data_IF_567248459210
#
_entry.id   IF_567248459210
#
_cell.length_a   1.000
_cell.length_b   1.000
_cell.length_c   1.000
_cell.angle_alpha   90.00
_cell.angle_beta   90.00
_cell.angle_gamma   90.00
#
_symmetry.space_group_name_H-M   'P 1'
#
loop_
_entity.id
_entity.type
_entity.pdbx_description
1 polymer ?
#
# COMPACT_ATOMS: atom_id res chain seq x y z
N UNK A 1 -2.57 -20.83 4.99
CA UNK A 1 -3.01 -19.44 4.28
C UNK A 1 -4.37 -19.90 3.69
N UNK A 2 -4.96 -19.30 3.25
CA UNK A 2 -6.29 -19.04 2.38
C UNK A 2 -6.77 -18.31 1.10
N UNK A 3 -6.24 -19.73 0.13
CA UNK A 3 -6.05 -18.88 -0.84
C UNK A 3 -7.49 -18.98 -1.80
N UNK A 4 -7.69 -17.40 -2.84
CA UNK A 4 -8.61 -18.01 -3.10
C UNK A 4 -8.35 -17.71 -4.73
N UNK A 5 -8.77 -18.49 -5.66
CA UNK A 5 -8.70 -18.25 -6.95
C UNK A 5 -9.91 -17.82 -7.58
N UNK A 6 -9.96 -16.24 -8.40
CA UNK A 6 -11.48 -15.89 -8.74
C UNK A 6 -10.98 -15.80 -10.17
N UNK A 7 -12.12 -16.22 -10.74
CA UNK A 7 -11.96 -16.56 -12.39
C UNK A 7 -13.26 -15.86 -13.16
N UNK A 8 -13.75 -15.37 -14.35
CA UNK A 8 -14.50 -15.07 -14.71
C UNK A 8 -16.24 -15.30 -14.55
N UNK A 9 -15.90 -16.94 -14.14
CA UNK A 9 -17.16 -17.76 -14.29
C UNK A 9 -17.55 -17.48 -12.72
N UNK A 10 -16.51 -17.32 -11.30
CA UNK A 10 -17.03 -17.49 -10.44
C UNK A 10 -15.71 -17.36 -9.32
N UNK A 11 -15.81 -17.32 -7.79
CA UNK A 11 -14.95 -17.88 -6.68
C UNK A 11 -14.51 -19.08 -6.71
N UNK A 12 -13.16 -19.68 -6.75
CA UNK A 12 -13.05 -20.83 -6.02
C UNK A 12 -12.14 -20.27 -4.98
N UNK A 13 -12.60 -21.31 -3.57
CA UNK A 13 -11.07 -21.12 -2.71
C UNK A 13 -10.70 -22.57 -2.65
N UNK A 14 -9.50 -22.42 -2.58
CA UNK A 14 -8.31 -23.53 -2.27
C UNK A 14 -7.75 -23.27 -0.66
N UNK A 15 -8.16 -24.44 -0.07
CA UNK A 15 -7.74 -24.29 1.27
C UNK A 15 -8.74 -23.97 2.68
N UNK A 16 -8.29 -24.68 3.93
CA UNK A 16 -9.48 -24.67 4.68
C UNK A 16 -8.62 -23.54 5.64
N UNK A 17 -9.31 -23.04 5.99
CA UNK A 17 -9.08 -21.39 6.78
C UNK A 17 -9.91 -21.75 8.41
N UNK A 18 -9.03 -22.44 9.25
CA UNK A 18 -9.85 -21.90 10.75
C UNK A 18 -9.78 -20.29 10.96
N UNK A 19 -10.95 -20.50 11.37
CA UNK A 19 -12.34 -19.16 11.78
C UNK A 19 -11.47 -18.37 10.89
N UNK A 20 -12.53 -17.99 10.22
CA UNK A 20 -12.74 -17.01 9.08
C UNK A 20 -12.72 -15.72 9.26
N UNK A 21 -12.21 -14.92 9.02
CA UNK A 21 -12.17 -13.53 9.38
C UNK A 21 -13.08 -12.70 8.21
N UNK A 22 -13.89 -11.90 8.53
CA UNK A 22 -15.31 -11.84 7.63
C UNK A 22 -14.98 -11.11 6.59
N UNK A 23 -13.42 -9.93 7.21
CA UNK A 23 -12.54 -9.05 6.17
C UNK A 23 -12.35 -9.67 4.73
N UNK A 24 -11.52 -11.02 4.82
CA UNK A 24 -11.29 -11.55 4.05
C UNK A 24 -12.09 -12.24 3.00
N UNK A 25 -13.32 -12.43 3.26
CA UNK A 25 -14.68 -13.08 2.75
C UNK A 25 -15.03 -11.82 1.88
N UNK A 26 -14.98 -10.38 2.42
CA UNK A 26 -15.25 -8.96 2.05
C UNK A 26 -14.66 -8.67 0.69
N UNK A 27 -13.39 -8.67 1.24
CA UNK A 27 -12.51 -8.67 0.12
C UNK A 27 -12.26 -9.09 -1.31
N UNK A 28 -12.46 -10.45 -0.95
CA UNK A 28 -12.51 -11.56 -2.34
C UNK A 28 -14.37 -10.97 -3.21
N UNK A 29 -15.22 -10.83 -2.80
CA UNK A 29 -16.43 -10.22 -3.22
C UNK A 29 -16.43 -9.15 -3.89
N UNK A 30 -15.34 -8.25 -3.41
CA UNK A 30 -15.45 -7.18 -3.82
C UNK A 30 -14.68 -6.85 -4.93
N UNK A 31 -13.62 -7.49 -5.16
CA UNK A 31 -12.58 -8.15 -6.27
C UNK A 31 -13.29 -8.84 -7.49
N UNK A 32 -14.35 -9.66 -7.08
CA UNK A 32 -15.06 -10.63 -7.97
C UNK A 32 -15.96 -9.66 -8.79
N UNK A 33 -16.70 -8.63 -8.28
CA UNK A 33 -17.41 -8.07 -8.57
C UNK A 33 -16.81 -7.21 -9.73
N UNK A 34 -15.57 -6.30 -8.97
CA UNK A 34 -14.84 -5.43 -10.32
C UNK A 34 -14.08 -6.42 -10.99
N UNK A 35 -13.77 -7.43 -10.88
CA UNK A 35 -12.88 -8.17 -11.97
C UNK A 35 -14.07 -8.50 -13.48
N UNK A 36 -15.65 -8.67 -12.94
CA UNK A 36 -16.56 -8.84 -13.86
C UNK A 36 -17.50 -7.36 -14.28
N UNK A 37 -16.69 -6.55 -13.78
CA UNK A 37 -16.99 -5.43 -14.58
C UNK A 37 -15.96 -5.06 -15.43
N UNK A 38 -15.37 -5.66 -15.96
CA UNK A 38 -13.84 -5.43 -16.59
C UNK A 38 -12.20 -4.56 -16.19
N UNK A 39 -12.23 -4.96 -15.20
CA UNK A 39 -11.09 -4.38 -14.50
C UNK A 39 -10.01 -5.38 -14.47
N UNK A 40 -8.95 -4.85 -15.18
CA UNK A 40 -7.93 -5.86 -16.08
C UNK A 40 -7.00 -5.60 -15.03
N UNK A 41 -6.89 -4.29 -14.33
CA UNK A 41 -6.00 -4.43 -13.60
C UNK A 41 -5.56 -4.51 -11.95
N UNK A 42 -5.16 -5.63 -11.73
CA UNK A 42 -4.72 -6.25 -10.45
C UNK A 42 -4.18 -5.93 -9.21
N UNK A 43 -3.23 -4.45 -9.65
CA UNK A 43 -2.94 -3.34 -8.73
C UNK A 43 -3.62 -2.86 -7.47
N UNK A 44 -3.52 -2.81 -6.59
CA UNK A 44 -3.76 -2.10 -5.30
C UNK A 44 -4.01 -0.60 -6.00
N UNK A 45 -5.39 -0.26 -5.65
CA UNK A 45 -6.00 0.82 -5.67
C UNK A 45 -5.42 1.74 -5.25
N UNK A 46 -4.95 3.08 -5.09
CA UNK A 46 -4.18 3.79 -4.47
C UNK A 46 -5.05 3.83 -2.61
N UNK A 47 -4.32 3.56 -1.83
CA UNK A 47 -5.36 3.39 -0.45
C UNK A 47 -4.84 4.73 0.11
N UNK A 48 -5.97 5.34 0.51
CA UNK A 48 -6.19 6.73 1.53
C UNK A 48 -5.35 6.08 2.64
N UNK A 49 -4.28 6.69 2.92
CA UNK A 49 -3.17 7.05 4.54
C UNK A 49 -2.41 8.03 4.46
N UNK A 50 -1.59 7.64 5.07
CA UNK A 50 -1.06 8.77 6.19
C UNK A 50 -0.77 10.08 4.44
N UNK A 51 -1.09 11.51 4.70
CA UNK A 51 -1.03 12.15 4.02
C UNK A 51 0.89 12.22 3.58
N UNK A 52 1.17 12.18 2.47
CA UNK A 52 2.71 11.60 1.75
C UNK A 52 2.98 13.50 1.53
N UNK A 53 2.48 14.32 2.27
CA UNK A 53 3.17 16.12 2.14
C UNK A 53 4.28 15.99 2.70
N UNK A 54 4.90 14.65 3.60
CA UNK A 54 6.52 14.76 3.74
C UNK A 54 7.14 14.60 2.66
N UNK A 55 6.39 13.35 1.69
CA UNK A 55 7.11 12.81 0.70
C UNK A 55 7.35 13.67 -1.21
N UNK A 56 7.68 15.00 -0.53
CA UNK A 56 7.51 15.76 -2.22
C UNK A 56 8.83 15.24 -2.80
N UNK A 57 9.18 15.53 -4.19
CA UNK A 57 10.21 15.42 -4.90
C UNK A 57 11.27 16.80 -3.83
N UNK A 58 10.63 17.85 -3.73
CA UNK A 58 11.64 19.21 -2.84
C UNK A 58 11.77 18.67 -1.50
N UNK A 59 11.60 18.23 -0.61
CA UNK A 59 11.46 17.39 0.49
C UNK A 59 12.77 16.24 0.46
N UNK A 60 12.66 15.18 -0.30
CA UNK A 60 13.58 14.28 -0.74
C UNK A 60 14.94 14.99 -1.22
N UNK A 61 14.99 16.31 -2.42
CA UNK A 61 16.08 16.46 -2.20
C UNK A 61 17.08 17.67 -1.33
N UNK A 62 16.46 18.27 -0.55
CA UNK A 62 16.43 18.74 0.56
C UNK A 62 17.26 17.95 1.67
N UNK A 63 16.49 16.94 1.96
CA UNK A 63 17.04 15.68 2.86
C UNK A 63 18.43 15.50 2.34
N UNK A 64 18.59 14.91 0.84
CA UNK A 64 19.63 14.93 0.28
C UNK A 64 20.72 15.22 0.31
N UNK A 65 20.49 17.13 -0.08
CA UNK A 65 21.62 17.58 0.43
C UNK A 65 22.07 17.50 1.88
N UNK A 66 21.80 18.08 3.05
CA UNK A 66 22.17 17.80 3.99
C UNK A 66 22.83 16.42 4.43
N UNK A 67 22.44 15.46 3.73
CA UNK A 67 22.81 14.05 3.93
C UNK A 67 24.16 14.00 3.31
N UNK A 68 24.63 14.73 2.16
CA UNK A 68 25.33 14.64 1.39
C UNK A 68 26.82 15.57 2.51
N UNK A 69 26.41 16.60 2.78
CA UNK A 69 27.17 17.43 3.19
C UNK A 69 27.56 16.31 4.58
N UNK A 70 26.93 15.92 5.90
CA UNK A 70 26.87 14.75 6.86
C UNK A 70 26.23 13.82 6.95
N UNK A 71 26.80 12.76 6.64
CA UNK A 71 25.85 11.83 6.75
C UNK A 71 25.40 11.00 8.28
N UNK A 72 26.08 11.87 9.43
CA UNK A 72 26.28 11.02 10.65
C UNK A 72 25.49 12.09 11.37
N UNK A 73 24.77 12.98 10.74
CA UNK A 73 23.58 13.82 11.72
C UNK A 73 21.80 13.16 11.73
N UNK A 74 21.20 13.70 12.65
CA UNK A 74 20.15 12.89 13.87
C UNK A 74 18.84 13.27 12.20
N UNK A 75 18.20 12.32 12.55
CA UNK A 75 16.84 12.27 11.75
C UNK A 75 16.31 14.00 12.54
N UNK A 76 16.26 13.94 14.21
CA UNK A 76 15.65 15.22 14.38
C UNK A 76 16.31 16.36 13.90
N UNK A 77 17.95 16.67 13.77
CA UNK A 77 18.33 17.60 13.25
C UNK A 77 18.21 17.98 12.02
N UNK A 78 17.92 17.02 11.20
CA UNK A 78 17.33 17.09 9.79
C UNK A 78 16.00 17.60 9.80
N UNK A 79 15.13 17.13 10.43
CA UNK A 79 13.68 17.89 10.76
C UNK A 79 13.53 18.93 10.97
N UNK A 80 14.66 19.51 12.41
CA UNK A 80 14.54 20.75 12.65
C UNK A 80 14.99 21.77 11.53
N UNK A 81 16.05 21.43 10.70
CA UNK A 81 17.01 22.53 9.65
C UNK A 81 15.94 22.18 8.47
N UNK A 82 15.37 21.40 8.10
CA UNK A 82 14.39 21.36 7.13
C UNK A 82 13.05 22.04 7.44
N UNK A 83 12.72 22.09 8.52
CA UNK A 83 10.78 22.36 9.33
C UNK A 83 9.92 21.40 8.87
N UNK A 84 10.24 20.45 9.26
CA UNK A 84 9.55 19.09 8.52
C UNK A 84 8.99 18.10 9.66
#
# INVERSE_FOLDING_TARGET
YCDANIHRSGVKWVGKCGGGSAHFKVTVREGHKAFKEGREEVADEPRSGRPTTARTDENMNRVCEVLRSDRRLSIQYITDTLNM
#
